data_IF_790878604831
#
_entry.id   IF_790878604831
#
_cell.length_a   1.000
_cell.length_b   1.000
_cell.length_c   1.000
_cell.angle_alpha   90.00
_cell.angle_beta   90.00
_cell.angle_gamma   90.00
#
_symmetry.space_group_name_H-M   'P 1'
#
loop_
_entity.id
_entity.type
_entity.pdbx_description
1 polymer ?
#
# COMPACT_ATOMS: atom_id res chain seq x y z
N UNK A 1 34.45 -53.72 71.84
CA UNK A 1 34.17 -52.94 71.37
C UNK A 1 32.67 -52.99 71.73
N UNK A 2 32.20 -52.18 72.46
CA UNK A 2 31.05 -52.28 73.12
C UNK A 2 29.90 -51.08 72.31
N UNK A 3 29.12 -52.48 71.58
CA UNK A 3 27.35 -52.14 70.19
C UNK A 3 26.68 -51.03 71.61
N UNK A 4 27.24 -49.34 71.65
CA UNK A 4 25.87 -49.28 72.22
C UNK A 4 24.82 -49.03 71.41
N UNK A 5 23.78 -49.26 71.96
CA UNK A 5 22.09 -49.33 71.41
C UNK A 5 21.90 -47.92 71.59
N UNK A 6 21.47 -47.20 70.31
CA UNK A 6 21.04 -45.93 70.14
C UNK A 6 19.81 -45.46 71.19
N UNK A 7 19.57 -44.51 71.86
CA UNK A 7 19.22 -44.01 73.10
C UNK A 7 17.38 -44.08 72.19
N UNK A 8 16.77 -44.04 72.81
CA UNK A 8 14.94 -44.33 72.39
C UNK A 8 14.75 -42.53 71.56
N UNK A 9 15.43 -41.48 72.39
CA UNK A 9 15.51 -40.55 71.79
C UNK A 9 16.16 -40.16 70.30
N UNK A 10 17.24 -40.93 70.16
CA UNK A 10 18.09 -40.53 68.95
C UNK A 10 17.31 -41.46 67.94
N UNK A 11 16.48 -42.45 68.57
CA UNK A 11 16.00 -43.43 67.35
C UNK A 11 14.61 -42.77 67.03
N UNK A 12 14.25 -42.22 67.63
CA UNK A 12 12.54 -41.02 67.40
C UNK A 12 12.86 -39.73 66.47
N UNK A 13 14.15 -39.58 66.59
CA UNK A 13 14.50 -38.61 65.68
C UNK A 13 15.29 -39.08 64.51
N UNK A 14 15.64 -40.24 64.53
CA UNK A 14 15.65 -40.65 62.98
C UNK A 14 14.95 -41.32 62.13
N UNK A 15 13.39 -41.33 63.14
CA UNK A 15 12.03 -41.83 62.36
C UNK A 15 11.84 -40.88 61.71
N UNK A 16 11.61 -39.49 62.90
CA UNK A 16 10.92 -38.22 61.90
C UNK A 16 11.98 -37.46 60.50
N UNK A 17 13.13 -37.43 60.99
CA UNK A 17 14.09 -37.32 59.81
C UNK A 17 13.22 -38.11 58.50
N UNK A 18 13.44 -39.45 58.44
CA UNK A 18 13.51 -40.13 57.43
C UNK A 18 11.66 -40.16 56.70
N UNK A 19 10.77 -40.02 57.66
CA UNK A 19 9.33 -39.52 57.49
C UNK A 19 9.59 -38.05 56.54
N UNK A 20 10.26 -37.00 57.03
CA UNK A 20 10.00 -35.63 56.60
C UNK A 20 10.59 -35.96 55.22
N UNK A 21 11.89 -36.65 54.57
CA UNK A 21 12.50 -36.71 53.61
C UNK A 21 11.84 -37.93 52.79
N UNK A 22 10.80 -38.79 53.28
CA UNK A 22 10.21 -39.51 52.41
C UNK A 22 9.07 -38.59 52.33
N UNK A 23 8.22 -37.73 52.82
CA UNK A 23 7.09 -36.80 52.50
C UNK A 23 7.61 -35.85 51.33
N UNK A 24 8.89 -35.05 51.72
CA UNK A 24 9.34 -34.36 50.81
C UNK A 24 9.73 -34.86 49.38
N UNK A 25 10.31 -36.30 49.55
CA UNK A 25 10.77 -37.15 48.01
C UNK A 25 8.97 -36.74 47.35
N UNK A 26 8.51 -37.69 48.75
CA UNK A 26 7.09 -37.89 47.53
C UNK A 26 5.61 -36.73 46.90
N UNK A 27 5.89 -35.45 47.72
CA UNK A 27 5.60 -34.10 47.01
C UNK A 27 6.49 -33.95 45.42
N UNK A 28 8.04 -34.02 45.75
CA UNK A 28 8.40 -33.70 44.57
C UNK A 28 8.29 -35.03 43.25
N UNK A 29 8.09 -36.00 43.54
CA UNK A 29 7.99 -36.84 42.64
C UNK A 29 5.99 -36.60 42.11
N UNK A 30 5.36 -36.41 42.92
CA UNK A 30 4.01 -36.12 42.39
C UNK A 30 3.60 -34.83 41.71
N UNK A 31 4.80 -33.93 41.67
CA UNK A 31 4.69 -32.63 41.16
C UNK A 31 5.35 -32.29 39.85
N UNK A 32 6.83 -33.59 39.86
CA UNK A 32 7.47 -33.93 38.64
C UNK A 32 6.32 -35.04 37.69
N UNK A 33 5.50 -35.63 38.31
CA UNK A 33 4.86 -36.48 37.54
C UNK A 33 3.56 -36.05 37.27
N UNK A 34 3.21 -34.58 37.88
CA UNK A 34 1.78 -34.14 37.47
C UNK A 34 1.81 -33.93 36.25
N UNK A 35 0.88 -34.07 35.39
CA UNK A 35 0.67 -34.17 34.01
C UNK A 35 0.62 -32.40 33.90
N UNK A 36 1.50 -31.94 33.35
CA UNK A 36 1.33 -30.19 32.94
C UNK A 36 0.24 -30.36 32.12
N UNK A 37 -0.97 -29.65 32.41
CA UNK A 37 -1.47 -29.23 31.08
C UNK A 37 -1.28 -28.55 30.16
N UNK A 38 -1.14 -29.11 29.03
CA UNK A 38 -1.03 -28.38 27.86
C UNK A 38 -1.81 -27.59 27.84
N UNK A 39 -1.23 -26.26 27.82
CA UNK A 39 -2.26 -25.12 27.41
C UNK A 39 -2.23 -24.83 25.80
N UNK A 40 -3.20 -25.75 25.85
CA UNK A 40 -4.48 -25.04 24.37
C UNK A 40 -3.70 -23.83 23.97
N UNK A 41 -2.68 -23.58 22.99
CA UNK A 41 -2.91 -22.24 22.86
C UNK A 41 -3.69 -21.86 21.32
N UNK A 42 -4.49 -21.45 22.08
CA UNK A 42 -5.75 -21.09 20.79
C UNK A 42 -4.89 -20.42 19.61
N UNK A 43 -5.15 -21.03 18.27
CA UNK A 43 -5.20 -20.70 17.16
C UNK A 43 -6.00 -20.33 16.16
N UNK A 44 -5.72 -19.43 15.46
CA UNK A 44 -6.71 -19.09 14.53
C UNK A 44 -7.03 -20.01 13.39
N UNK A 45 -8.52 -20.12 13.12
CA UNK A 45 -9.08 -21.23 12.31
C UNK A 45 -10.11 -20.79 11.54
N UNK A 46 -10.59 -21.12 10.42
CA UNK A 46 -11.47 -21.02 9.51
C UNK A 46 -13.12 -20.40 10.20
N UNK A 47 -13.87 -19.21 10.12
CA UNK A 47 -15.11 -19.19 10.95
C UNK A 47 -14.62 -18.23 12.02
N UNK A 48 -13.30 -18.00 12.05
CA UNK A 48 -12.99 -17.22 13.79
C UNK A 48 -13.13 -15.62 13.13
N UNK A 49 -13.03 -14.61 14.12
CA UNK A 49 -12.81 -13.44 14.27
C UNK A 49 -11.48 -12.51 14.73
N UNK A 50 -10.63 -12.16 14.01
CA UNK A 50 -9.56 -11.62 14.79
C UNK A 50 -9.22 -10.39 14.84
N UNK A 51 -8.29 -9.75 15.62
CA UNK A 51 -7.81 -8.38 14.92
C UNK A 51 -6.28 -8.30 14.74
N UNK A 52 -5.81 -7.83 13.82
CA UNK A 52 -4.33 -8.10 13.41
C UNK A 52 -3.92 -6.65 13.42
N UNK A 53 -2.69 -6.73 14.08
CA UNK A 53 -1.78 -5.46 13.31
C UNK A 53 -0.81 -5.99 11.65
N UNK A 54 -0.69 -5.33 11.16
CA UNK A 54 0.02 -5.42 9.91
C UNK A 54 1.01 -4.54 8.82
N UNK A 55 1.72 -4.91 8.23
CA UNK A 55 2.94 -3.37 7.12
C UNK A 55 2.06 -4.57 5.62
N UNK A 56 1.84 -3.98 5.22
CA UNK A 56 1.53 -4.42 3.87
C UNK A 56 1.93 -3.46 2.55
N UNK A 57 3.23 -4.99 1.77
CA UNK A 57 3.99 -4.18 1.08
C UNK A 57 4.03 -4.73 -0.60
N UNK A 58 3.95 -4.16 -1.40
CA UNK A 58 5.11 -5.05 -2.37
C UNK A 58 5.36 -6.29 -2.70
N UNK A 59 5.26 -7.38 -2.63
CA UNK A 59 6.66 -8.42 -2.59
C UNK A 59 7.58 -8.98 -4.38
N UNK A 60 7.07 -7.91 -5.12
CA UNK A 60 8.02 -7.97 -6.03
C UNK A 60 7.65 -6.79 -7.58
N UNK A 61 8.48 -6.52 -8.49
CA UNK A 61 8.04 -5.85 -9.00
C UNK A 61 8.32 -4.33 -8.82
N UNK A 62 8.78 -2.75 -9.68
CA UNK A 62 9.13 -1.71 -9.41
C UNK A 62 9.15 -1.22 -7.83
N UNK A 63 8.23 -1.74 -7.52
CA UNK A 63 7.86 -0.96 -6.19
C UNK A 63 7.97 -2.24 -5.01
N UNK A 64 8.91 -3.19 -5.11
CA UNK A 64 8.91 -4.39 -4.45
C UNK A 64 9.37 -3.49 -2.71
N UNK A 65 9.02 -3.83 -1.90
CA UNK A 65 9.40 -3.15 -0.64
C UNK A 65 8.40 -1.52 -0.09
N UNK A 66 8.14 -1.22 -1.05
CA UNK A 66 7.02 -0.33 -0.85
C UNK A 66 5.59 -0.33 0.02
N UNK A 67 5.41 0.14 0.88
CA UNK A 67 4.32 0.30 1.61
C UNK A 67 3.18 0.81 0.89
N UNK A 68 2.05 0.02 0.74
CA UNK A 68 1.09 0.45 0.34
C UNK A 68 -0.24 0.79 1.52
N UNK A 69 -0.33 0.12 2.37
CA UNK A 69 -0.92 0.33 3.70
C UNK A 69 -0.49 -0.42 4.98
N UNK A 70 -1.22 0.11 5.85
CA UNK A 70 -0.66 -0.56 7.30
C UNK A 70 -1.11 -0.20 8.40
N UNK A 71 -1.49 -1.03 9.37
CA UNK A 71 -2.56 -0.46 10.69
C UNK A 71 -1.17 0.48 11.20
N UNK A 72 0.08 0.61 11.56
CA UNK A 72 1.27 1.54 12.39
C UNK A 72 1.16 2.58 11.74
N UNK A 73 0.57 3.53 12.37
CA UNK A 73 1.35 5.09 12.27
C UNK A 73 2.88 5.68 12.49
N UNK A 74 3.74 4.69 13.02
CA UNK A 74 5.28 4.52 13.31
C UNK A 74 5.26 4.31 11.39
N UNK A 75 4.86 3.61 11.41
CA UNK A 75 5.26 3.40 9.38
C UNK A 75 4.89 3.87 8.88
N UNK A 76 3.63 4.38 8.80
CA UNK A 76 2.92 5.43 7.74
C UNK A 76 3.78 6.97 7.97
N UNK A 77 4.55 7.12 8.90
CA UNK A 77 4.88 8.56 8.51
C UNK A 77 6.32 8.30 8.40
N UNK A 78 6.92 7.11 8.75
CA UNK A 78 8.28 7.06 8.39
C UNK A 78 8.96 6.79 6.73
N UNK A 79 8.71 7.66 6.06
CA UNK A 79 8.95 7.11 4.53
C UNK A 79 10.79 6.67 4.52
N UNK A 80 11.70 6.73 5.42
CA UNK A 80 12.64 6.35 5.36
C UNK A 80 13.33 5.22 5.56
N UNK A 81 12.88 4.39 6.06
CA UNK A 81 13.05 2.71 6.78
C UNK A 81 11.92 1.82 6.26
N UNK A 82 10.79 2.79 5.79
CA UNK A 82 9.46 2.03 5.09
C UNK A 82 8.80 3.02 3.42
N UNK A 83 9.55 2.75 2.89
CA UNK A 83 9.42 3.48 1.46
C UNK A 83 7.84 3.41 1.04
N UNK A 84 7.17 4.69 0.82
CA UNK A 84 5.49 4.28 0.37
C UNK A 84 5.73 4.09 -1.19
N UNK A 85 4.35 3.21 -1.82
CA UNK A 85 3.59 2.96 -3.11
C UNK A 85 3.69 4.51 -3.57
N UNK A 86 3.27 4.11 -5.01
CA UNK A 86 2.76 5.52 -5.59
C UNK A 86 1.69 6.20 -5.49
N UNK A 87 0.76 5.58 -5.01
CA UNK A 87 -1.07 5.82 -4.42
C UNK A 87 -0.96 5.24 -3.04
N UNK A 88 0.01 5.13 -2.22
CA UNK A 88 0.12 5.21 -0.66
C UNK A 88 -1.25 6.49 -0.02
N UNK A 89 -1.77 6.64 0.39
CA UNK A 89 -2.83 7.46 1.08
C UNK A 89 -2.32 7.13 2.62
N UNK A 90 -2.15 7.81 3.24
CA UNK A 90 -2.18 7.68 4.84
C UNK A 90 -3.58 7.90 5.15
N UNK A 91 -4.07 6.90 6.26
CA UNK A 91 -5.14 7.05 6.94
C UNK A 91 -5.71 8.49 7.63
N UNK A 92 -4.22 9.13 7.94
CA UNK A 92 -5.09 10.47 8.63
C UNK A 92 -3.81 10.45 10.09
N UNK A 93 -4.85 11.09 11.04
CA UNK A 93 -4.55 11.20 12.79
C UNK A 93 -3.66 9.65 13.29
N UNK A 94 -2.95 9.78 13.87
CA UNK A 94 -2.58 8.41 14.76
C UNK A 94 -3.67 7.45 14.94
N UNK A 95 -5.00 7.97 15.86
CA UNK A 95 -6.15 7.65 15.85
C UNK A 95 -6.78 6.59 14.97
N UNK A 96 -6.45 7.21 14.20
CA UNK A 96 -6.34 6.09 12.57
C UNK A 96 -6.13 4.86 12.42
N UNK A 97 -5.19 4.71 12.97
CA UNK A 97 -3.98 3.33 12.97
C UNK A 97 -4.70 2.61 13.83
N UNK A 98 -5.58 1.41 14.20
CA UNK A 98 -5.75 0.93 14.66
C UNK A 98 -5.59 -0.90 13.99
N UNK A 99 -5.57 -2.03 14.95
CA UNK A 99 -5.89 -2.85 14.84
C UNK A 99 -6.89 -3.12 13.33
N UNK A 100 -6.81 -3.83 12.75
CA UNK A 100 -7.75 -4.59 11.44
C UNK A 100 -8.28 -5.71 12.15
N UNK A 101 -9.80 -5.66 12.06
CA UNK A 101 -10.78 -6.68 12.47
C UNK A 101 -11.24 -7.31 11.13
N UNK A 102 -10.78 -8.64 11.25
CA UNK A 102 -10.58 -9.56 10.26
C UNK A 102 -11.63 -10.87 10.24
N UNK A 103 -12.61 -11.19 9.66
CA UNK A 103 -13.34 -12.42 9.79
C UNK A 103 -12.20 -13.33 8.98
N UNK A 104 -12.18 -14.48 9.08
CA UNK A 104 -11.12 -15.56 8.42
C UNK A 104 -12.13 -16.60 8.07
N UNK A 105 -12.28 -16.36 6.69
CA UNK A 105 -13.49 -16.85 5.77
C UNK A 105 -13.75 -16.31 4.47
N UNK A 106 -14.26 -16.88 3.33
CA UNK A 106 -14.46 -15.84 2.45
C UNK A 106 -15.68 -15.57 2.42
N UNK A 107 -16.47 -15.48 3.32
CA UNK A 107 -17.28 -14.58 3.28
C UNK A 107 -17.96 -14.18 4.99
N UNK A 108 -17.85 -12.53 4.81
CA UNK A 108 -18.37 -12.12 6.00
C UNK A 108 -20.01 -11.82 5.99
N UNK A 109 -20.83 -12.10 7.13
CA UNK A 109 -22.03 -11.10 6.55
C UNK A 109 -22.01 -9.60 5.96
N UNK A 110 -23.04 -9.59 5.11
CA UNK A 110 -23.59 -8.86 4.47
C UNK A 110 -23.36 -6.64 5.35
N UNK A 111 -23.63 -6.89 6.72
CA UNK A 111 -23.18 -6.13 7.44
C UNK A 111 -21.92 -5.73 8.62
N UNK A 112 -21.13 -6.74 7.86
CA UNK A 112 -19.79 -6.96 8.93
C UNK A 112 -20.34 -7.58 10.21
N UNK A 113 -19.29 -8.10 10.89
CA UNK A 113 -19.85 -9.17 11.98
C UNK A 113 -18.84 -8.04 13.04
N UNK A 114 -19.79 -8.01 14.02
CA UNK A 114 -19.73 -6.58 14.93
C UNK A 114 -19.69 -7.47 16.70
N UNK A 115 -18.55 -7.37 17.13
CA UNK A 115 -18.54 -7.64 18.48
C UNK A 115 -17.90 -6.18 19.47
N UNK A 116 -18.87 -6.16 20.04
CA UNK A 116 -18.64 -5.06 21.08
C UNK A 116 -18.99 -3.59 20.27
N UNK A 117 -17.35 -2.62 19.87
CA UNK A 117 -17.40 -1.47 19.00
C UNK A 117 -16.28 -2.11 17.76
N UNK A 118 -15.83 -3.43 17.73
CA UNK A 118 -14.78 -3.98 16.99
C UNK A 118 -15.46 -4.70 15.54
N UNK A 119 -15.58 -3.77 14.28
CA UNK A 119 -15.94 -4.90 13.41
C UNK A 119 -15.16 -5.30 12.51
N UNK A 120 -15.88 -6.70 12.17
CA UNK A 120 -14.76 -7.27 11.25
C UNK A 120 -15.10 -7.75 9.87
N UNK A 121 -14.27 -7.43 9.05
CA UNK A 121 -14.10 -7.25 7.57
C UNK A 121 -14.07 -8.20 6.77
N UNK A 122 -14.52 -9.10 5.41
CA UNK A 122 -13.80 -9.85 4.91
C UNK A 122 -12.20 -9.26 3.94
N UNK A 123 -11.41 -9.43 4.03
CA UNK A 123 -10.16 -9.72 2.94
C UNK A 123 -9.87 -10.28 2.13
N UNK A 124 -9.03 -10.23 1.31
CA UNK A 124 -8.50 -11.14 0.08
C UNK A 124 -8.31 -12.24 0.73
N UNK A 125 -8.66 -13.27 -0.31
CA UNK A 125 -8.65 -14.26 0.03
C UNK A 125 -7.47 -15.51 0.61
N UNK A 126 -5.91 -14.68 -0.06
CA UNK A 126 -4.65 -14.88 0.64
C UNK A 126 -4.47 -14.52 1.60
N UNK A 127 -4.57 -13.54 2.24
CA UNK A 127 -4.07 -12.69 3.56
C UNK A 127 -5.42 -13.77 4.87
N UNK A 128 -6.26 -13.80 4.73
CA UNK A 128 -7.34 -14.54 5.79
C UNK A 128 -6.43 -16.23 5.93
N UNK A 129 -6.46 -16.75 4.30
CA UNK A 129 -5.52 -17.88 4.46
C UNK A 129 -4.63 -18.14 5.00
N UNK A 130 -3.69 -17.03 4.82
CA UNK A 130 -1.94 -16.74 5.30
C UNK A 130 -2.41 -16.57 7.22
N UNK A 131 -3.48 -16.25 8.31
CA UNK A 131 -4.03 -16.41 9.19
C UNK A 131 -4.46 -17.49 9.72
N UNK A 132 -4.64 -18.30 9.68
CA UNK A 132 -4.68 -19.87 9.94
C UNK A 132 -3.59 -20.70 10.58
N UNK A 133 -3.92 -20.90 11.50
CA UNK A 133 -3.05 -21.54 12.50
C UNK A 133 -2.01 -20.68 13.26
N UNK A 134 -1.93 -19.22 13.19
CA UNK A 134 -1.15 -18.33 14.26
C UNK A 134 -1.79 -18.47 15.24
N UNK A 135 -1.06 -18.28 16.02
CA UNK A 135 -1.65 -17.87 17.97
C UNK A 135 -1.32 -16.42 18.08
N UNK A 136 -2.21 -16.26 19.27
CA UNK A 136 -2.34 -14.42 19.59
C UNK A 136 -0.75 -14.31 19.91
N UNK A 137 -0.73 -12.84 19.43
CA UNK A 137 0.86 -12.41 19.43
C UNK A 137 1.84 -12.62 18.52
N UNK A 138 1.16 -13.83 17.40
CA UNK A 138 2.47 -14.12 16.56
C UNK A 138 2.64 -13.71 15.40
N UNK A 139 3.52 -13.07 14.88
CA UNK A 139 3.62 -12.37 13.43
C UNK A 139 4.08 -13.58 12.41
N UNK A 140 3.74 -12.92 11.50
CA UNK A 140 3.81 -14.29 10.62
C UNK A 140 4.00 -12.99 8.89
N UNK A 141 4.87 -13.48 7.88
CA UNK A 141 4.79 -12.86 6.62
C UNK A 141 3.46 -13.56 5.70
N UNK A 142 2.92 -13.04 4.88
CA UNK A 142 1.93 -13.83 4.62
C UNK A 142 2.14 -13.08 2.84
N UNK A 143 2.66 -14.34 2.16
CA UNK A 143 2.32 -13.20 0.35
C UNK A 143 1.20 -13.93 -0.30
N UNK A 144 0.58 -13.26 -0.96
CA UNK A 144 -0.59 -12.98 -1.57
C UNK A 144 -0.37 -12.80 -2.66
N UNK A 145 -0.22 -13.66 -3.51
CA UNK A 145 -0.11 -13.76 -5.05
C UNK A 145 -1.34 -13.05 -6.00
N UNK A 146 -1.68 -12.56 -7.05
CA UNK A 146 -2.76 -11.76 -7.53
C UNK A 146 -4.32 -12.61 -7.83
N UNK A 147 -3.88 -13.99 -7.78
CA UNK A 147 -5.49 -14.94 -7.98
C UNK A 147 -5.71 -14.81 -6.46
N UNK A 148 -4.94 -14.56 -5.54
CA UNK A 148 -5.62 -14.92 -3.96
C UNK A 148 -5.70 -13.78 -3.12
N UNK A 149 -5.29 -12.40 -4.35
CA UNK A 149 -5.25 -10.97 -3.65
C UNK A 149 -6.00 -10.39 -4.37
N UNK A 150 -5.97 -9.16 -5.46
CA UNK A 150 -6.81 -8.41 -5.76
C UNK A 150 -7.02 -8.66 -7.38
N UNK A 151 -6.60 -9.75 -7.86
CA UNK A 151 -6.88 -10.12 -9.51
C UNK A 151 -5.94 -9.87 -10.29
N UNK A 152 -5.66 -10.46 -11.83
CA UNK A 152 -5.19 -9.83 -12.59
C UNK A 152 -5.32 -8.57 -12.95
N UNK A 153 -4.51 -8.11 -13.67
CA UNK A 153 -4.30 -6.68 -14.76
C UNK A 153 -6.11 -6.70 -15.48
N UNK A 154 -6.93 -5.73 -15.55
CA UNK A 154 -7.74 -5.44 -16.44
C UNK A 154 -6.86 -4.43 -17.67
N UNK A 155 -7.17 -5.08 -18.77
CA UNK A 155 -6.57 -4.66 -19.75
C UNK A 155 -7.05 -3.52 -20.02
N UNK A 156 -8.73 -3.38 -20.32
CA UNK A 156 -9.17 -1.98 -20.55
C UNK A 156 -8.95 -0.64 -19.72
N UNK A 157 -8.24 -1.02 -18.81
CA UNK A 157 -7.74 -0.16 -18.11
C UNK A 157 -6.32 0.20 -17.76
N UNK A 158 -5.71 -0.42 -19.70
CA UNK A 158 -4.34 0.25 -19.79
C UNK A 158 -4.63 1.30 -21.05
N UNK A 159 -4.13 2.23 -21.13
CA UNK A 159 -3.69 3.13 -22.53
C UNK A 159 -2.63 2.97 -23.17
N UNK A 160 -2.19 2.88 -24.02
CA UNK A 160 -0.68 3.29 -24.80
C UNK A 160 -1.28 4.26 -25.62
N UNK A 161 0.02 5.22 -24.98
CA UNK A 161 0.51 6.56 -25.04
C UNK A 161 1.69 7.00 -26.02
N UNK A 162 2.03 7.96 -27.00
CA UNK A 162 3.32 8.12 -27.83
C UNK A 162 4.47 8.80 -27.04
N UNK A 163 5.34 8.43 -27.00
CA UNK A 163 6.80 8.79 -26.54
C UNK A 163 7.21 10.30 -26.99
N UNK A 164 6.74 10.54 -28.16
CA UNK A 164 6.49 12.15 -29.40
C UNK A 164 5.36 12.55 -29.29
N UNK A 165 5.00 13.57 -29.39
CA UNK A 165 3.96 14.01 -30.12
C UNK A 165 3.76 15.67 -30.41
N UNK A 166 3.11 16.41 -31.03
CA UNK A 166 2.73 17.77 -31.07
C UNK A 166 1.99 18.45 -30.09
N UNK A 167 2.00 19.73 -30.02
CA UNK A 167 1.59 21.33 -29.03
C UNK A 167 1.01 22.07 -30.29
N UNK A 168 0.13 22.66 -30.38
CA UNK A 168 0.32 23.57 -31.34
C UNK A 168 0.86 24.87 -30.93
N UNK A 169 1.30 26.00 -31.57
CA UNK A 169 2.79 26.72 -31.24
C UNK A 169 1.08 28.04 -30.80
N UNK A 170 -0.17 27.79 -31.55
CA UNK A 170 -1.27 28.79 -31.47
C UNK A 170 -2.28 28.10 -30.79
N UNK A 171 -3.00 28.32 -29.84
CA UNK A 171 -4.61 28.21 -29.38
C UNK A 171 -5.70 28.74 -30.03
N UNK A 172 -6.12 29.06 -30.56
CA UNK A 172 -7.85 29.47 -30.49
C UNK A 172 -8.82 29.07 -29.27
N UNK A 173 -9.12 29.65 -28.02
CA UNK A 173 -9.85 29.52 -27.12
C UNK A 173 -11.03 30.43 -27.00
N UNK A 174 -12.26 29.66 -26.72
CA UNK A 174 -13.74 30.76 -26.77
C UNK A 174 -13.49 31.94 -25.41
N UNK A 175 -13.47 32.66 -25.45
CA UNK A 175 -13.72 33.77 -24.85
C UNK A 175 -14.34 33.29 -23.25
N UNK A 176 -15.49 32.42 -23.34
CA UNK A 176 -16.47 31.92 -22.37
C UNK A 176 -16.08 30.82 -21.78
N UNK A 177 -14.92 30.30 -22.43
CA UNK A 177 -13.83 28.84 -21.90
C UNK A 177 -12.65 29.59 -21.20
N UNK A 178 -12.23 30.50 -21.59
CA UNK A 178 -10.66 31.06 -21.31
C UNK A 178 -10.15 31.26 -19.78
N UNK A 179 -11.04 31.58 -18.87
CA UNK A 179 -10.88 31.50 -17.43
C UNK A 179 -11.14 29.97 -16.77
N UNK A 180 -11.73 28.99 -17.25
CA UNK A 180 -11.49 27.74 -17.32
C UNK A 180 -10.60 27.18 -17.15
N UNK A 181 -9.90 27.40 -18.79
CA UNK A 181 -8.93 26.47 -19.50
C UNK A 181 -7.55 27.26 -18.81
N UNK A 182 -7.70 28.55 -18.45
CA UNK A 182 -6.33 29.10 -17.97
C UNK A 182 -6.91 30.08 -16.70
N UNK A 183 -7.25 29.18 -15.74
CA UNK A 183 -7.42 30.32 -13.96
C UNK A 183 -6.60 31.09 -13.58
N UNK A 184 -5.35 30.94 -14.22
CA UNK A 184 -4.56 32.36 -13.21
C UNK A 184 -4.19 33.24 -14.83
N UNK A 185 -4.53 33.19 -16.28
CA UNK A 185 -4.58 33.33 -17.20
C UNK A 185 -5.65 34.86 -17.10
N UNK A 186 -5.02 36.28 -17.46
CA UNK A 186 -6.24 37.48 -17.93
C UNK A 186 -6.62 37.22 -19.23
N UNK A 187 -7.45 37.43 -20.07
CA UNK A 187 -7.37 37.36 -21.13
C UNK A 187 -7.56 39.14 -21.94
N UNK A 188 -6.14 39.48 -22.06
CA UNK A 188 -5.42 41.02 -22.20
C UNK A 188 -4.54 40.69 -23.15
N UNK A 189 -4.57 41.31 -24.01
CA UNK A 189 -3.08 41.00 -24.75
C UNK A 189 -1.80 41.68 -24.17
N UNK A 190 -0.85 40.53 -24.61
CA UNK A 190 0.43 40.95 -23.97
C UNK A 190 0.60 40.29 -22.14
N UNK A 191 -1.15 39.50 -21.95
CA UNK A 191 -0.34 39.13 -20.61
C UNK A 191 -0.03 37.83 -21.00
N UNK A 192 0.86 37.44 -19.78
CA UNK A 192 1.71 36.21 -19.27
C UNK A 192 0.75 35.21 -18.75
N UNK A 193 1.14 33.97 -18.87
CA UNK A 193 0.79 33.13 -17.87
C UNK A 193 1.70 31.64 -18.02
N UNK A 194 1.22 30.61 -17.18
CA UNK A 194 1.74 29.42 -17.07
C UNK A 194 0.47 28.33 -18.08
N UNK A 195 1.31 27.77 -19.08
CA UNK A 195 -0.08 26.31 -19.30
C UNK A 195 -0.17 25.75 -18.61
N UNK A 196 -1.62 25.22 -18.19
CA UNK A 196 -1.56 24.30 -17.20
C UNK A 196 -1.37 22.53 -17.16
N UNK A 197 -1.70 22.84 -19.08
CA UNK A 197 -1.16 21.06 -19.59
C UNK A 197 0.47 20.68 -19.46
N UNK A 198 1.04 21.97 -20.18
CA UNK A 198 2.55 21.38 -20.21
C UNK A 198 3.49 22.27 -19.42
N UNK A 199 3.17 23.52 -18.34
CA UNK A 199 3.71 24.05 -17.70
C UNK A 199 4.62 25.11 -18.17
N UNK A 200 4.65 24.97 -19.45
CA UNK A 200 5.53 26.62 -19.91
C UNK A 200 5.20 27.77 -20.05
N UNK A 201 5.37 28.34 -20.44
CA UNK A 201 4.64 30.12 -20.56
C UNK A 201 3.98 30.04 -21.55
N UNK A 202 2.88 30.66 -21.59
CA UNK A 202 1.88 31.23 -22.89
C UNK A 202 1.56 32.77 -22.70
N UNK A 203 1.46 33.42 -24.08
CA UNK A 203 0.91 34.80 -23.93
C UNK A 203 -0.40 35.24 -24.96
N UNK A 204 -1.10 35.84 -24.67
CA UNK A 204 -2.25 36.66 -25.24
C UNK A 204 -1.82 37.36 -26.76
N UNK A 205 -2.16 36.93 -27.97
CA UNK A 205 -1.39 37.74 -28.76
C UNK A 205 -2.91 38.82 -29.62
N UNK A 206 -4.18 38.12 -29.69
CA UNK A 206 -5.13 39.02 -29.71
C UNK A 206 -6.72 38.39 -28.53
N UNK A 207 -7.19 39.04 -28.82
CA UNK A 207 -8.78 39.30 -27.91
C UNK A 207 -9.96 39.82 -29.21
N UNK A 208 -11.15 38.85 -29.31
CA UNK A 208 -12.29 39.91 -29.97
C UNK A 208 -13.59 39.07 -29.14
N UNK A 209 -14.70 39.47 -29.53
CA UNK A 209 -15.56 39.26 -28.65
C UNK A 209 -15.99 37.55 -28.42
N UNK A 210 -15.38 36.68 -29.27
CA UNK A 210 -15.40 35.09 -29.31
C UNK A 210 -14.37 34.15 -29.04
N UNK A 211 -13.13 34.93 -29.44
CA UNK A 211 -11.78 34.06 -29.36
C UNK A 211 -10.55 34.78 -28.68
N UNK A 212 -9.92 33.96 -28.01
CA UNK A 212 -9.04 34.80 -27.19
C UNK A 212 -7.70 34.00 -27.86
N UNK A 213 -6.36 34.42 -29.02
CA UNK A 213 -5.77 33.78 -29.25
C UNK A 213 -4.06 33.88 -28.43
N UNK A 214 -4.25 33.02 -28.17
CA UNK A 214 -3.02 32.04 -27.05
C UNK A 214 -1.67 30.99 -27.86
N UNK A 215 -0.54 32.33 -27.58
CA UNK A 215 0.60 31.61 -28.26
C UNK A 215 1.49 31.37 -27.07
N UNK A 216 2.22 29.74 -27.75
CA UNK A 216 3.20 29.52 -26.24
C UNK A 216 4.46 30.27 -26.79
N UNK A 217 5.14 30.55 -25.24
CA UNK A 217 6.06 30.96 -25.46
C UNK A 217 7.69 29.31 -25.13
N UNK A 218 7.07 28.55 -25.47
CA UNK A 218 8.21 27.13 -25.01
C UNK A 218 9.13 27.66 -26.63
N UNK A 219 10.38 27.02 -26.34
CA UNK A 219 11.83 26.74 -26.82
C UNK A 219 12.16 25.91 -26.83
N UNK A 220 13.44 25.14 -27.93
CA UNK A 220 13.94 24.35 -27.86
C UNK A 220 15.06 23.72 -26.16
N UNK A 221 14.44 22.57 -25.85
CA UNK A 221 14.90 22.61 -24.63
C UNK A 221 14.32 22.61 -23.81
N UNK A 222 12.78 23.58 -23.74
CA UNK A 222 11.98 24.26 -22.85
C UNK A 222 11.48 22.16 -21.74
N UNK A 223 11.41 22.51 -20.46
CA UNK A 223 10.90 21.25 -20.10
C UNK A 223 8.98 21.82 -19.84
N UNK A 224 8.60 20.11 -20.19
CA UNK A 224 7.03 20.05 -20.35
C UNK A 224 6.72 19.15 -19.23
N UNK A 225 5.75 19.18 -18.67
CA UNK A 225 5.09 17.82 -18.03
C UNK A 225 3.35 17.66 -18.46
N UNK A 226 3.17 17.67 -19.27
CA UNK A 226 1.63 16.91 -19.88
C UNK A 226 1.47 16.00 -18.71
N UNK A 227 0.12 15.54 -18.44
CA UNK A 227 -0.13 14.71 -17.14
C UNK A 227 0.65 14.35 -16.21
N UNK A 228 1.68 15.00 -15.94
CA UNK A 228 2.82 15.04 -14.50
C UNK A 228 3.81 14.51 -15.38
N UNK A 229 3.88 13.98 -16.76
CA UNK A 229 5.24 13.03 -16.89
C UNK A 229 6.28 14.31 -18.07
N UNK A 230 7.51 13.88 -17.54
CA UNK A 230 8.68 14.34 -17.76
C UNK A 230 8.75 14.70 -19.56
N UNK A 231 8.87 15.77 -19.88
CA UNK A 231 9.06 15.85 -21.72
C UNK A 231 9.74 17.20 -21.62
N UNK A 232 10.50 16.88 -22.97
CA UNK A 232 11.18 18.07 -23.43
C UNK A 232 10.60 18.85 -24.58
N UNK A 233 10.48 19.80 -25.09
CA UNK A 233 10.65 20.46 -26.51
C UNK A 233 12.00 20.41 -27.03
N UNK A 234 11.18 19.15 -28.08
CA UNK A 234 12.99 18.68 -29.09
C UNK A 234 12.64 19.25 -30.34
N UNK A 235 11.82 20.04 -30.72
CA UNK A 235 11.84 20.69 -32.16
C UNK A 235 10.92 21.76 -32.19
N UNK A 236 10.79 23.09 -32.52
CA UNK A 236 9.61 23.84 -33.13
C UNK A 236 9.93 24.65 -34.41
N UNK A 237 8.37 24.59 -34.90
CA UNK A 237 8.49 25.47 -36.19
C UNK A 237 7.32 26.52 -35.83
N UNK A 238 6.93 26.63 -37.58
CA UNK A 238 5.51 28.04 -37.17
C UNK A 238 4.54 27.69 -36.21
N UNK A 239 4.14 26.65 -36.91
CA UNK A 239 2.98 25.77 -36.38
C UNK A 239 2.87 24.75 -35.12
N UNK A 240 3.61 24.07 -34.90
CA UNK A 240 4.21 22.98 -34.01
C UNK A 240 5.21 23.20 -33.28
N UNK A 241 4.88 22.55 -31.79
CA UNK A 241 6.12 22.26 -30.64
C UNK A 241 6.18 20.84 -30.62
N UNK A 242 7.29 19.84 -31.21
CA UNK A 242 6.99 18.59 -31.05
C UNK A 242 7.80 18.52 -29.77
N UNK A 243 6.94 17.64 -28.66
CA UNK A 243 7.69 17.52 -27.29
C UNK A 243 8.57 15.71 -27.43
N UNK A 244 9.40 15.55 -26.40
CA UNK A 244 9.63 13.70 -26.23
C UNK A 244 10.02 13.75 -24.62
N UNK A 245 9.31 12.78 -24.57
CA UNK A 245 9.44 11.82 -23.25
C UNK A 245 10.71 11.98 -23.04
N UNK A 246 10.97 12.00 -21.42
CA UNK A 246 12.19 11.83 -20.80
C UNK A 246 12.39 10.61 -20.14
N UNK A 247 10.88 9.67 -20.68
CA UNK A 247 11.29 8.25 -19.96
C UNK A 247 11.84 7.14 -20.71
N UNK A 248 12.08 6.05 -20.04
CA UNK A 248 12.89 4.91 -20.23
C UNK A 248 12.39 4.14 -19.64
N UNK A 249 12.74 2.19 -20.67
CA UNK A 249 12.45 1.52 -19.56
C UNK A 249 12.76 1.36 -18.05
N UNK A 250 13.79 1.61 -17.86
CA UNK A 250 13.96 2.05 -16.30
C UNK A 250 13.14 2.77 -15.20
N UNK A 251 12.30 2.98 -15.98
CA UNK A 251 11.63 4.34 -15.39
C UNK A 251 10.10 3.62 -14.86
N UNK A 252 9.64 2.45 -15.79
CA UNK A 252 8.58 1.69 -15.68
C UNK A 252 8.37 1.56 -14.17
N UNK A 253 7.05 1.27 -13.14
CA UNK A 253 6.72 1.65 -12.29
C UNK A 253 6.92 2.60 -11.45
N UNK A 254 7.76 3.84 -11.68
CA UNK A 254 8.29 4.27 -10.97
C UNK A 254 8.23 5.87 -11.03
N UNK A 255 6.55 6.30 -11.93
CA UNK A 255 6.12 7.36 -12.15
C UNK A 255 4.57 7.31 -12.00
N UNK A 256 4.08 8.28 -10.94
CA UNK A 256 2.70 8.68 -11.03
C UNK A 256 2.06 9.68 -12.12
N UNK A 257 1.13 9.23 -13.41
CA UNK A 257 1.15 10.80 -14.02
C UNK A 257 -1.02 10.70 -13.73
N UNK A 258 -0.95 11.98 -14.18
CA UNK A 258 -2.85 12.17 -13.56
C UNK A 258 -3.13 12.66 -15.03
N UNK A 259 -4.33 12.01 -15.94
CA UNK A 259 -4.63 12.27 -16.62
C UNK A 259 -5.44 13.86 -17.15
N UNK A 260 -4.98 14.88 -18.09
CA UNK A 260 -5.81 16.03 -17.82
C UNK A 260 -7.05 15.82 -18.12
N UNK A 261 -7.53 14.63 -19.22
CA UNK A 261 -8.60 14.35 -19.60
C UNK A 261 -8.75 13.01 -20.17
N UNK A 262 -9.60 12.03 -20.00
CA UNK A 262 -10.22 10.83 -21.01
C UNK A 262 -9.33 9.59 -19.97
N UNK A 263 -9.38 9.64 -18.30
CA UNK A 263 -9.07 8.95 -17.16
C UNK A 263 -9.95 7.54 -17.53
N UNK A 264 -9.51 6.89 -17.28
CA UNK A 264 -10.10 4.99 -17.57
C UNK A 264 -10.33 4.04 -16.15
N UNK A 265 -11.11 3.63 -16.35
CA UNK A 265 -11.79 2.95 -14.81
C UNK A 265 -12.42 3.66 -13.89
N UNK A 266 -13.22 4.38 -14.01
CA UNK A 266 -13.14 5.82 -13.09
C UNK A 266 -11.96 6.72 -12.37
N UNK A 267 -10.77 6.38 -12.91
CA UNK A 267 -9.54 7.07 -12.38
C UNK A 267 -9.04 8.13 -13.50
N UNK A 268 -8.49 8.72 -13.11
CA UNK A 268 -7.72 9.81 -13.74
C UNK A 268 -6.00 9.80 -12.79
N UNK A 269 -5.72 8.67 -12.20
CA UNK A 269 -3.99 8.80 -11.71
C UNK A 269 -3.92 7.47 -12.83
N UNK A 270 -2.91 7.26 -13.19
CA UNK A 270 -2.25 5.96 -13.20
C UNK A 270 -0.79 5.98 -13.43
N UNK A 271 -0.43 4.79 -13.70
CA UNK A 271 1.23 4.58 -13.29
C UNK A 271 1.73 4.12 -14.76
N UNK A 272 2.81 4.93 -15.15
CA UNK A 272 3.58 4.15 -16.74
C UNK A 272 4.17 3.00 -16.06
N UNK A 273 3.65 1.75 -16.79
CA UNK A 273 3.86 0.14 -16.58
C UNK A 273 4.42 -0.24 -17.62
N UNK A 274 5.17 0.15 -18.38
CA UNK A 274 6.06 0.15 -19.38
C UNK A 274 6.35 1.35 -20.17
N UNK A 275 7.60 1.23 -20.91
CA UNK A 275 8.02 2.54 -22.27
C UNK A 275 9.21 1.77 -22.84
N UNK A 276 8.31 1.89 -24.18
CA UNK A 276 8.54 1.13 -25.55
C UNK A 276 9.33 1.90 -26.54
N UNK A 277 10.75 1.88 -26.04
CA UNK A 277 11.94 2.98 -26.76
C UNK A 277 11.70 2.31 -28.76
N UNK A 278 11.32 1.07 -28.69
CA UNK A 278 11.52 0.50 -29.95
C UNK A 278 10.02 0.90 -30.71
N UNK A 279 8.86 0.89 -29.97
CA UNK A 279 7.67 1.28 -30.36
C UNK A 279 6.73 3.06 -30.76
N UNK A 280 8.15 3.56 -29.88
CA UNK A 280 7.79 4.89 -29.26
C UNK A 280 6.69 5.38 -28.62
N UNK A 281 6.77 4.40 -27.87
CA UNK A 281 5.24 4.29 -27.04
C UNK A 281 5.73 3.94 -25.21
N UNK A 282 4.24 4.70 -24.30
CA UNK A 282 4.48 4.30 -22.82
C UNK A 282 2.89 3.44 -22.61
N UNK A 283 3.27 2.81 -21.58
CA UNK A 283 1.92 2.08 -21.23
C UNK A 283 0.96 3.27 -20.09
N UNK A 284 0.12 3.36 -19.74
CA UNK A 284 -0.65 3.88 -18.69
C UNK A 284 -1.23 2.75 -17.92
N UNK A 285 -1.18 2.38 -16.84
CA UNK A 285 -1.95 1.93 -16.13
C UNK A 285 -2.92 2.19 -15.00
N UNK A 286 -4.53 2.33 -15.21
CA UNK A 286 -5.35 2.86 -14.43
C UNK A 286 -6.14 1.68 -13.68
N UNK A 287 -5.31 0.90 -13.13
CA UNK A 287 -5.80 -0.22 -12.51
C UNK A 287 -5.49 0.23 -11.00
N UNK A 288 -6.29 -0.06 -9.88
CA UNK A 288 -5.45 0.28 -8.42
C UNK A 288 -3.99 -0.59 -8.91
N UNK A 289 -3.11 0.33 -8.30
CA UNK A 289 -2.00 -0.05 -7.93
C UNK A 289 -1.52 -1.80 -7.09
N UNK A 290 -2.36 -2.07 -6.49
CA UNK A 290 -2.43 -3.65 -5.96
C UNK A 290 -2.64 -4.63 -6.94
N UNK A 291 -3.38 -4.31 -7.94
CA UNK A 291 -4.16 -5.19 -8.97
C UNK A 291 -2.98 -5.70 -9.61
N UNK A 292 -2.89 -7.20 -9.64
CA UNK A 292 -1.87 -7.77 -10.69
C UNK A 292 -0.17 -8.26 -9.83
N UNK A 293 -0.47 -7.52 -8.80
CA UNK A 293 0.96 -7.52 -7.89
C UNK A 293 0.81 -8.98 -7.08
N UNK A 294 2.14 -9.09 -6.78
CA UNK A 294 2.45 -10.41 -5.44
C UNK A 294 2.37 -9.45 -4.23
N UNK A 295 1.53 -9.42 -3.08
CA UNK A 295 1.50 -8.17 -1.89
C UNK A 295 2.23 -9.47 -0.73
N UNK A 296 3.23 -8.69 0.08
CA UNK A 296 3.87 -9.48 1.37
C UNK A 296 3.09 -8.79 2.65
N UNK A 297 2.39 -9.28 3.30
CA UNK A 297 2.04 -8.91 4.66
C UNK A 297 2.72 -9.44 5.95
N UNK A 298 3.36 -8.09 6.55
CA UNK A 298 3.47 -9.05 7.84
C UNK A 298 2.94 -8.58 8.83
N UNK A 299 1.90 -9.38 9.34
CA UNK A 299 0.81 -9.59 10.54
C UNK A 299 1.46 -9.91 11.30
N UNK A 300 0.62 -9.54 12.43
CA UNK A 300 1.29 -9.94 13.83
C UNK A 300 -0.98 -10.01 14.54
N UNK A 301 -1.27 -10.87 15.00
CA UNK A 301 -2.64 -11.75 15.58
C UNK A 301 -2.25 -10.83 16.95
N UNK A 302 -3.38 -9.67 17.31
CA UNK A 302 -3.31 -9.12 18.59
C UNK A 302 -4.70 -9.60 19.13
N UNK A 303 -5.94 -9.76 18.67
CA UNK A 303 -6.94 -10.69 19.71
C UNK A 303 -7.90 -11.68 18.48
N UNK A 304 -8.05 -12.54 19.63
CA UNK A 304 -8.77 -14.03 18.91
C UNK A 304 -10.13 -13.93 19.35
N UNK A 305 -11.20 -13.96 18.56
CA UNK A 305 -12.69 -14.45 18.97
C UNK A 305 -12.98 -15.55 18.11
N UNK A 306 -13.28 -16.67 18.96
CA UNK A 306 -13.43 -17.79 18.06
C UNK A 306 -14.87 -18.28 18.03
N UNK A 307 -15.26 -18.91 16.80
CA UNK A 307 -16.80 -19.11 16.07
C UNK A 307 -17.52 -19.34 17.09
#
# INVERSE_FOLDING_TARGET
MANEKPSRTAMVVLVAIVLIVAGVGAILLYEYNRPKSATTILSVQEGDNVTVNYIGEFGSGAQAGHVFDTSFYSVAVNNLSYPKSLEYSPRGPVTAYTPLGVHVGPTAPASGYTIGNLTFNTVVTGFWQGLVGLAGNQTRTIVVPPNLGYGALNASCMRTSPLVFTAPVLTNVPVAKFGTLYPDGTATVGAVFADPTYGWNDTVLSVNTTTVVVASLASVGTLAHPDGLPFVVSALNATTITLSSQLSPANAGQFLGHATSGGLCGKTEFIVSAVDLGAGTLTENFNPEVQGETLDFVVTVVDLFPA
#
